data_IF_302349921211
#
_entry.id   IF_302349921211
#
_cell.length_a   1.000
_cell.length_b   1.000
_cell.length_c   1.000
_cell.angle_alpha   90.00
_cell.angle_beta   90.00
_cell.angle_gamma   90.00
#
_symmetry.space_group_name_H-M   'P 1'
#
loop_
_entity.id
_entity.type
_entity.pdbx_description
1 polymer ?
#
# COMPACT_ATOMS: atom_id res chain seq x y z
N UNK A 1 3.96 29.62 36.82
CA UNK A 1 2.65 28.57 36.36
C UNK A 1 2.22 28.71 35.38
N UNK A 2 1.85 30.16 35.03
CA UNK A 2 0.94 29.87 33.74
C UNK A 2 1.25 29.66 32.80
N UNK A 3 2.69 30.25 32.31
CA UNK A 3 3.68 30.02 30.95
C UNK A 3 4.04 28.63 30.77
N UNK A 4 3.83 27.68 31.75
CA UNK A 4 4.79 26.66 31.49
C UNK A 4 3.27 25.65 30.70
N UNK A 5 1.98 25.89 31.53
CA UNK A 5 1.12 25.35 30.41
C UNK A 5 0.53 25.99 29.18
N UNK A 6 1.08 26.69 29.01
CA UNK A 6 1.13 27.51 27.37
C UNK A 6 1.96 27.18 26.73
N UNK A 7 3.16 26.75 27.14
CA UNK A 7 4.42 26.40 26.37
C UNK A 7 4.02 24.74 25.78
N UNK A 8 3.49 24.22 27.29
CA UNK A 8 2.66 22.25 27.14
C UNK A 8 1.36 22.23 25.77
N UNK A 9 0.89 23.18 26.15
CA UNK A 9 -0.30 23.23 25.23
C UNK A 9 0.39 23.43 23.57
N UNK A 10 1.01 24.44 23.45
CA UNK A 10 2.28 24.50 22.16
C UNK A 10 3.17 23.32 21.96
N UNK A 11 3.43 23.19 22.36
CA UNK A 11 4.43 21.70 22.02
C UNK A 11 3.38 20.74 21.88
N UNK A 12 2.61 20.16 21.94
CA UNK A 12 1.37 19.21 22.18
C UNK A 12 0.76 19.44 20.27
N UNK A 13 0.37 20.70 20.40
CA UNK A 13 0.20 21.13 18.94
C UNK A 13 0.66 20.99 17.85
N UNK A 14 2.20 20.94 18.04
CA UNK A 14 3.47 20.67 17.35
C UNK A 14 3.67 19.45 17.02
N UNK A 15 3.87 18.54 18.25
CA UNK A 15 3.66 17.12 17.87
C UNK A 15 2.46 16.94 16.91
N UNK A 16 1.40 17.34 17.17
CA UNK A 16 0.21 16.43 16.52
C UNK A 16 -0.02 16.95 15.18
N UNK A 17 0.82 18.28 14.58
CA UNK A 17 0.82 18.60 13.28
C UNK A 17 2.12 18.33 12.75
N UNK A 18 2.86 17.54 13.60
CA UNK A 18 4.31 16.21 12.79
C UNK A 18 3.53 15.09 12.49
N UNK A 19 2.48 14.85 12.89
CA UNK A 19 1.34 13.41 12.08
C UNK A 19 1.00 13.47 11.30
N UNK A 20 0.82 14.63 10.08
CA UNK A 20 0.13 14.32 9.32
C UNK A 20 0.93 14.22 7.64
N UNK A 21 2.41 14.35 8.14
CA UNK A 21 3.01 14.21 6.84
C UNK A 21 3.90 12.53 6.93
N UNK A 22 2.88 11.61 6.84
CA UNK A 22 3.39 10.53 5.97
C UNK A 22 2.67 10.81 4.83
N UNK A 23 2.89 12.33 4.03
CA UNK A 23 2.08 12.07 2.77
C UNK A 23 3.20 10.93 2.08
N UNK A 24 2.24 10.22 1.06
CA UNK A 24 2.25 9.44 0.21
C UNK A 24 3.63 9.07 -0.24
N UNK A 25 4.20 8.07 0.30
CA UNK A 25 5.80 7.55 -0.16
C UNK A 25 5.53 6.27 -1.29
N UNK A 26 6.44 6.36 -1.86
CA UNK A 26 6.72 4.88 -2.70
C UNK A 26 7.80 3.92 -1.97
N UNK A 27 6.59 3.13 -1.51
CA UNK A 27 6.83 1.91 -0.48
C UNK A 27 6.94 0.91 -1.27
N UNK A 28 8.04 -0.05 -1.78
CA UNK A 28 8.13 -1.46 -1.97
C UNK A 28 7.19 -2.34 -1.86
N UNK A 29 6.45 -2.78 -2.81
CA UNK A 29 5.33 -3.77 -2.42
C UNK A 29 6.01 -5.60 -2.61
N UNK A 30 6.00 -6.31 -1.95
CA UNK A 30 6.30 -7.72 -1.81
C UNK A 30 5.60 -8.39 -3.64
N UNK A 31 5.87 -8.53 -4.68
CA UNK A 31 5.15 -9.32 -5.76
C UNK A 31 4.35 -10.90 -5.72
N UNK A 32 5.31 -11.47 -4.53
CA UNK A 32 5.31 -13.06 -4.67
C UNK A 32 5.80 -13.73 -5.98
N UNK A 33 6.21 -12.96 -7.30
CA UNK A 33 6.97 -14.06 -8.00
C UNK A 33 8.16 -12.94 -8.47
N UNK A 34 9.03 -13.76 -9.46
CA UNK A 34 10.11 -13.45 -9.98
C UNK A 34 10.10 -12.90 -11.33
N UNK A 35 9.09 -12.99 -11.92
CA UNK A 35 8.62 -13.06 -13.69
C UNK A 35 8.75 -11.19 -13.39
N UNK A 36 9.05 -10.93 -14.79
CA UNK A 36 8.94 -9.52 -15.00
C UNK A 36 7.32 -9.37 -15.12
N UNK A 37 7.06 -7.97 -14.20
CA UNK A 37 5.81 -7.32 -14.20
C UNK A 37 5.76 -6.33 -15.50
N UNK A 38 4.37 -6.14 -16.43
CA UNK A 38 4.13 -5.55 -17.49
C UNK A 38 2.99 -4.82 -17.19
N UNK A 39 2.02 -5.50 -16.54
CA UNK A 39 0.96 -4.39 -16.29
C UNK A 39 0.32 -4.70 -15.05
N UNK A 40 -0.67 -3.38 -14.56
CA UNK A 40 -1.12 -3.28 -13.89
C UNK A 40 -2.89 -2.62 -13.96
N UNK A 41 -4.05 -3.21 -13.50
CA UNK A 41 -5.40 -2.70 -13.35
C UNK A 41 -5.88 -2.77 -12.12
N UNK A 42 -6.67 -1.59 -11.51
CA UNK A 42 -7.11 -1.76 -10.34
C UNK A 42 -8.76 -1.45 -10.62
N UNK A 43 -9.57 -2.46 -10.30
CA UNK A 43 -10.91 -2.21 -10.51
C UNK A 43 -11.93 -1.40 -9.30
N UNK A 44 -11.24 -1.41 -8.17
CA UNK A 44 -11.48 -0.31 -7.00
C UNK A 44 -10.38 0.13 -6.13
N UNK A 45 -10.11 0.79 -5.29
CA UNK A 45 -9.45 0.76 -4.43
C UNK A 45 -8.72 -0.14 -3.49
N UNK A 46 -9.35 -0.96 -3.46
CA UNK A 46 -8.74 -1.90 -2.84
C UNK A 46 -8.59 -3.46 -3.59
N UNK A 47 -9.13 -3.57 -5.02
CA UNK A 47 -9.18 -4.77 -5.61
C UNK A 47 -8.61 -4.68 -7.34
N UNK A 48 -7.64 -5.34 -7.43
CA UNK A 48 -6.63 -5.16 -8.72
C UNK A 48 -6.16 -6.60 -9.35
N UNK A 49 -5.57 -6.27 -10.14
CA UNK A 49 -4.56 -7.21 -11.03
C UNK A 49 -3.43 -7.02 -11.54
N UNK A 50 -2.34 -8.04 -11.45
CA UNK A 50 -0.77 -7.51 -12.24
C UNK A 50 -1.02 -8.89 -13.50
N UNK A 51 -0.57 -8.29 -14.30
CA UNK A 51 0.33 -9.66 -15.07
C UNK A 51 1.77 -9.31 -15.65
N UNK A 52 2.17 -10.23 -15.94
CA UNK A 52 3.37 -10.73 -16.29
C UNK A 52 4.08 -11.34 -16.96
N UNK A 53 5.23 -11.77 -17.09
CA UNK A 53 6.00 -12.62 -18.35
C UNK A 53 5.95 -14.18 -17.30
N UNK A 54 5.56 -15.40 -18.42
CA UNK A 54 5.30 -16.87 -18.05
C UNK A 54 3.58 -17.34 -17.83
N UNK A 55 2.57 -15.81 -18.38
CA UNK A 55 1.61 -16.21 -17.65
C UNK A 55 1.12 -16.44 -16.16
N UNK A 56 2.27 -15.17 -15.65
CA UNK A 56 1.77 -14.53 -14.59
C UNK A 56 0.50 -14.10 -13.96
N UNK A 57 -0.21 -13.93 -13.60
CA UNK A 57 -1.18 -13.36 -13.30
C UNK A 57 -1.56 -13.28 -11.15
N UNK A 58 -1.79 -11.74 -11.28
CA UNK A 58 -1.61 -11.57 -9.51
C UNK A 58 -2.59 -10.77 -9.23
N UNK A 59 -3.70 -10.85 -8.23
CA UNK A 59 -4.75 -11.15 -7.63
C UNK A 59 -4.60 -9.77 -6.36
N UNK A 60 -5.34 -9.05 -6.08
CA UNK A 60 -5.11 -8.62 -4.62
C UNK A 60 -6.60 -7.70 -4.32
N UNK A 61 -6.76 -8.09 -3.03
CA UNK A 61 -8.36 -7.32 -2.78
C UNK A 61 -7.39 -6.48 -1.65
N UNK A 62 -6.88 -5.70 -1.24
CA UNK A 62 -6.17 -4.86 -0.05
C UNK A 62 -5.55 -3.57 -0.48
N UNK A 63 -5.58 -3.39 -1.77
CA UNK A 63 -4.78 -2.43 -2.65
C UNK A 63 -3.72 -2.69 -2.69
N UNK A 64 -3.05 -3.59 -2.90
CA UNK A 64 -1.82 -3.93 -3.34
C UNK A 64 -0.50 -4.14 -2.79
N UNK A 65 -1.38 -4.87 -0.98
CA UNK A 65 -0.46 -4.40 -0.05
C UNK A 65 -0.25 -5.68 0.20
N UNK A 66 -0.64 -6.94 -0.35
CA UNK A 66 -0.29 -8.16 -0.72
C UNK A 66 -0.93 -8.74 -2.40
N UNK A 67 -0.08 -9.64 -2.63
CA UNK A 67 -0.43 -10.22 -4.23
C UNK A 67 -0.57 -11.60 -3.79
N UNK A 68 -1.92 -12.32 -4.57
CA UNK A 68 -1.41 -13.75 -4.47
C UNK A 68 -1.41 -14.12 -5.52
N UNK A 69 -0.85 -15.24 -6.82
CA UNK A 69 -1.08 -15.78 -7.37
C UNK A 69 -2.79 -16.35 -8.33
N UNK A 70 -3.03 -15.52 -9.04
CA UNK A 70 -3.98 -16.90 -9.67
C UNK A 70 -3.53 -18.18 -10.77
N UNK A 71 -3.74 -19.37 -9.98
CA UNK A 71 -3.53 -20.51 -11.02
C UNK A 71 -4.73 -20.71 -11.70
N UNK A 72 -4.95 -20.80 -13.10
CA UNK A 72 -5.85 -21.61 -13.82
C UNK A 72 -5.65 -22.84 -13.43
N UNK A 73 -6.91 -23.37 -12.42
CA UNK A 73 -7.10 -25.10 -13.32
C UNK A 73 -8.00 -25.03 -14.27
N UNK A 74 -7.34 -25.94 -14.84
CA UNK A 74 -8.40 -26.45 -16.37
C UNK A 74 -8.80 -27.54 -15.76
N UNK A 75 -10.68 -27.00 -15.64
CA UNK A 75 -11.67 -28.32 -14.61
C UNK A 75 -11.88 -29.09 -15.70
N UNK A 76 -11.56 -30.48 -15.09
CA UNK A 76 -11.72 -31.96 -15.95
C UNK A 76 -13.11 -32.06 -16.10
#
# INVERSE_FOLDING_TARGET
MKNLTTGVRILLVMIGLFSTMIAQEWVQQTSNTFESLSGIYMFNETEGWVCGDGGTLLHTVDGGVNWSPIVLSNED
#
